data_IF_036196234911
#
_entry.id   IF_036196234911
#
_cell.length_a   1.000
_cell.length_b   1.000
_cell.length_c   1.000
_cell.angle_alpha   90.00
_cell.angle_beta   90.00
_cell.angle_gamma   90.00
#
_symmetry.space_group_name_H-M   'P 1'
#
loop_
_entity.id
_entity.type
_entity.pdbx_description
1 polymer ?
#
# COMPACT_ATOMS: atom_id res chain seq x y z
N UNK A 1 16.48 -9.65 16.77
CA UNK A 1 16.37 -8.16 15.76
C UNK A 1 15.16 -9.00 14.72
N UNK A 2 13.95 -9.54 14.41
CA UNK A 2 13.51 -9.88 13.40
C UNK A 2 12.24 -9.80 12.41
N UNK A 3 11.93 -8.59 13.42
CA UNK A 3 10.20 -8.76 13.23
C UNK A 3 9.91 -7.33 12.38
N UNK A 4 10.56 -6.69 11.62
CA UNK A 4 10.21 -5.54 10.86
C UNK A 4 9.92 -5.93 9.50
N UNK A 5 11.23 -7.06 8.98
CA UNK A 5 10.98 -7.31 7.37
C UNK A 5 9.53 -8.87 7.40
N UNK A 6 9.47 -9.58 8.75
CA UNK A 6 8.69 -10.49 8.84
C UNK A 6 7.23 -9.79 8.63
N UNK A 7 7.29 -8.91 9.59
CA UNK A 7 5.87 -8.19 9.86
C UNK A 7 5.23 -8.00 8.48
N UNK A 8 6.27 -7.24 7.74
CA UNK A 8 5.86 -6.14 6.35
C UNK A 8 5.77 -7.07 5.15
N UNK A 9 6.60 -8.62 5.01
CA UNK A 9 6.69 -9.39 4.39
C UNK A 9 6.65 -11.03 4.50
N UNK A 10 5.72 -11.13 4.52
CA UNK A 10 5.02 -12.52 5.24
C UNK A 10 5.61 -13.70 4.94
N UNK A 11 6.05 -13.86 3.38
CA UNK A 11 6.67 -15.38 2.94
C UNK A 11 7.99 -14.73 2.64
N UNK A 12 8.94 -14.07 2.78
CA UNK A 12 10.37 -13.52 2.75
C UNK A 12 11.60 -14.30 3.36
N UNK A 13 11.95 -14.83 3.14
CA UNK A 13 13.04 -15.72 3.97
C UNK A 13 14.48 -14.91 3.24
N UNK A 14 15.43 -13.87 3.80
CA UNK A 14 16.82 -13.42 3.58
C UNK A 14 17.26 -14.52 3.26
N UNK A 15 17.78 -14.81 1.79
CA UNK A 15 19.12 -15.42 1.15
C UNK A 15 20.44 -14.79 1.16
N UNK A 16 21.40 -15.25 0.68
CA UNK A 16 22.58 -14.39 0.18
C UNK A 16 22.82 -13.40 -0.59
N UNK A 17 21.42 -13.58 -1.64
CA UNK A 17 21.33 -12.92 -2.79
C UNK A 17 20.39 -11.55 -2.07
N UNK A 18 19.71 -11.64 -1.26
CA UNK A 18 18.58 -10.93 -0.23
C UNK A 18 19.44 -9.14 -0.04
N UNK A 19 19.14 -8.33 -1.33
CA UNK A 19 19.74 -6.79 -0.73
C UNK A 19 18.70 -5.64 -0.51
N UNK A 20 18.72 -5.02 -0.27
CA UNK A 20 18.14 -3.66 0.39
C UNK A 20 19.14 -2.52 -0.29
N UNK A 21 18.30 -2.04 -0.82
CA UNK A 21 18.74 -0.79 -1.44
C UNK A 21 19.26 0.55 -1.04
N UNK A 22 19.61 1.85 -1.02
CA UNK A 22 20.12 2.86 0.08
C UNK A 22 18.92 3.22 0.26
N UNK A 23 18.34 3.44 -0.30
CA UNK A 23 16.80 4.51 0.28
C UNK A 23 16.29 3.82 1.65
N UNK A 24 16.33 3.05 2.08
CA UNK A 24 15.53 2.32 3.02
C UNK A 24 16.40 2.88 4.02
N UNK A 25 17.52 3.17 3.90
CA UNK A 25 18.24 3.72 5.28
C UNK A 25 18.46 5.52 5.19
N UNK A 26 18.45 5.65 6.69
CA UNK A 26 18.74 7.24 7.02
C UNK A 26 20.66 7.39 6.91
N UNK A 27 20.85 8.58 6.42
CA UNK A 27 22.17 8.96 6.13
C UNK A 27 22.80 9.10 7.19
N UNK A 28 22.50 8.86 8.85
CA UNK A 28 22.96 8.55 10.04
C UNK A 28 23.36 7.14 10.19
N UNK A 29 23.07 5.75 9.14
CA UNK A 29 23.27 4.68 9.18
C UNK A 29 24.33 4.51 8.27
N UNK A 30 24.99 5.58 7.79
CA UNK A 30 26.00 5.16 6.55
C UNK A 30 27.45 5.67 7.73
N UNK A 31 28.64 5.13 8.08
CA UNK A 31 30.24 5.58 7.99
C UNK A 31 30.06 7.00 7.31
N UNK A 32 30.23 7.97 8.08
CA UNK A 32 29.91 9.73 7.42
C UNK A 32 31.75 9.65 7.02
N UNK A 33 32.40 8.76 6.55
CA UNK A 33 34.03 9.04 5.81
C UNK A 33 33.57 9.25 4.90
N UNK A 34 33.50 10.87 3.98
CA UNK A 34 33.23 11.25 3.04
C UNK A 34 34.77 11.67 2.83
N UNK A 35 36.23 11.46 3.40
CA UNK A 35 37.24 11.69 2.52
C UNK A 35 37.49 11.42 0.94
N UNK A 36 37.65 12.81 0.57
CA UNK A 36 38.01 13.39 -0.71
C UNK A 36 38.79 12.51 -0.95
N UNK A 37 39.88 12.47 -0.39
CA UNK A 37 41.26 11.79 -0.96
C UNK A 37 40.92 10.17 -1.41
N UNK A 38 40.18 9.40 -0.62
CA UNK A 38 39.57 8.46 -0.93
C UNK A 38 38.18 7.99 -1.73
N UNK A 39 38.50 7.39 -2.65
CA UNK A 39 37.40 7.07 -3.24
C UNK A 39 36.23 5.97 -2.87
N UNK A 40 36.00 6.25 -1.31
CA UNK A 40 35.02 5.45 -0.77
C UNK A 40 33.75 5.56 -1.03
N UNK A 41 33.47 4.62 -1.17
CA UNK A 41 31.77 4.41 -0.96
C UNK A 41 30.97 4.74 0.14
N UNK A 42 30.03 5.44 1.31
CA UNK A 42 29.21 5.01 1.84
C UNK A 42 28.90 3.74 2.31
N UNK A 43 29.34 3.37 3.38
CA UNK A 43 28.95 1.78 3.65
C UNK A 43 28.28 2.27 4.68
N UNK A 44 27.51 1.27 5.04
CA UNK A 44 25.99 0.86 6.80
C UNK A 44 27.09 0.68 7.45
N UNK A 45 26.66 1.28 8.72
CA UNK A 45 27.87 1.15 10.07
C UNK A 45 27.87 -0.14 10.08
N UNK A 46 29.24 -0.61 11.08
CA UNK A 46 29.22 -2.02 11.26
C UNK A 46 30.13 -2.05 12.19
N UNK A 47 29.03 -2.60 13.62
CA UNK A 47 30.14 -3.24 14.76
C UNK A 47 30.73 -4.30 14.62
N UNK A 48 31.21 -4.92 16.36
CA UNK A 48 32.11 -6.62 15.72
C UNK A 48 31.74 -7.77 15.15
N UNK A 49 29.82 -7.57 14.92
CA UNK A 49 29.36 -8.71 14.80
C UNK A 49 29.11 -8.58 13.49
N UNK A 50 28.81 -7.05 13.00
CA UNK A 50 28.10 -7.09 11.72
C UNK A 50 27.52 -5.69 11.02
N UNK A 51 26.55 -5.34 10.19
CA UNK A 51 25.97 -4.52 10.19
C UNK A 51 24.76 -4.16 11.05
N UNK A 52 25.04 -3.23 11.75
CA UNK A 52 23.64 -2.49 12.53
C UNK A 52 23.01 -1.93 11.96
N UNK A 53 23.02 -1.16 11.12
CA UNK A 53 22.03 -0.10 10.45
C UNK A 53 20.83 -0.83 10.05
N UNK A 54 19.39 -0.49 10.57
CA UNK A 54 17.85 -1.05 10.14
C UNK A 54 17.59 -0.14 9.27
N UNK A 55 17.01 -1.02 8.78
CA UNK A 55 15.97 -0.26 7.36
C UNK A 55 14.87 0.85 8.25
N UNK A 56 14.95 2.26 8.15
CA UNK A 56 14.23 2.55 9.03
C UNK A 56 13.00 3.21 7.85
N UNK A 57 13.33 3.39 6.08
CA UNK A 57 12.02 4.17 5.69
C UNK A 57 11.78 2.76 4.91
N UNK A 58 10.64 2.88 4.57
CA UNK A 58 9.73 2.04 3.96
C UNK A 58 9.61 2.58 2.80
N UNK A 59 10.13 1.90 1.30
CA UNK A 59 9.65 2.93 -0.24
C UNK A 59 8.97 1.99 -0.88
N UNK A 60 7.87 2.14 -0.71
CA UNK A 60 6.96 1.18 -1.54
C UNK A 60 7.30 1.97 -3.49
N UNK A 61 7.90 1.21 -4.17
CA UNK A 61 7.89 1.46 -5.02
C UNK A 61 6.44 0.96 -5.75
N UNK A 62 5.50 2.00 -5.88
CA UNK A 62 4.22 1.82 -6.03
C UNK A 62 4.05 2.02 -7.58
N UNK A 63 4.09 0.96 -8.30
CA UNK A 63 4.01 0.26 -9.56
C UNK A 63 3.15 -0.53 -9.57
N UNK A 64 2.99 -1.59 -8.47
CA UNK A 64 2.29 -2.74 -8.12
C UNK A 64 1.01 -2.64 -7.00
N UNK A 65 0.81 -1.41 -6.38
CA UNK A 65 -0.41 -0.85 -5.98
C UNK A 65 -0.96 -0.37 -6.63
N UNK A 66 -1.53 -0.90 -8.02
CA UNK A 66 -2.75 -1.09 -8.72
C UNK A 66 -4.17 -0.39 -7.09
N UNK A 67 -4.05 0.45 -6.69
CA UNK A 67 -4.82 0.87 -5.92
C UNK A 67 -6.42 0.12 -6.27
N UNK A 68 -6.45 -1.25 -6.09
CA UNK A 68 -7.69 -1.82 -5.87
C UNK A 68 -8.67 -1.16 -4.59
N UNK A 69 -9.44 -0.94 -4.49
CA UNK A 69 -10.25 -0.34 -3.46
C UNK A 69 -10.00 -1.94 -2.36
N UNK A 70 -10.28 -1.62 -1.17
CA UNK A 70 -10.10 -3.02 -0.43
C UNK A 70 -11.65 -3.44 -0.57
N UNK A 71 -11.21 -5.00 -0.01
CA UNK A 71 -12.38 -5.51 -0.02
C UNK A 71 -13.89 -4.98 0.36
N UNK A 72 -13.32 -4.23 1.64
CA UNK A 72 -14.79 -3.37 2.06
C UNK A 72 -14.69 -1.93 1.44
N UNK A 73 -14.28 -1.56 1.17
CA UNK A 73 -14.53 -0.12 -0.17
C UNK A 73 -14.99 -0.80 -1.06
N UNK A 74 -15.09 -2.08 -2.06
CA UNK A 74 -15.83 -2.60 -3.13
C UNK A 74 -17.14 -3.01 -2.86
N UNK A 75 -17.49 -3.10 -1.06
CA UNK A 75 -18.45 -3.62 -0.69
C UNK A 75 -19.88 -2.48 -0.37
N UNK A 76 -19.28 -1.42 -0.01
CA UNK A 76 -19.35 -0.30 0.72
C UNK A 76 -20.03 0.41 -1.26
N UNK A 77 -18.87 0.35 -1.83
CA UNK A 77 -19.58 0.93 -3.52
C UNK A 77 -20.65 0.81 -3.70
N UNK A 78 -20.51 -0.53 -3.67
CA UNK A 78 -21.84 -1.78 -4.29
C UNK A 78 -23.20 -1.42 -3.53
N UNK A 79 -22.96 -1.31 -2.35
CA UNK A 79 -24.27 -1.07 -1.38
C UNK A 79 -24.83 0.45 -1.59
N UNK A 80 -23.81 1.60 -1.60
CA UNK A 80 -24.30 2.64 -2.00
C UNK A 80 -24.71 3.21 -3.15
N UNK A 81 -24.26 2.65 -4.34
CA UNK A 81 -24.75 2.09 -5.65
C UNK A 81 -26.53 1.42 -5.20
N UNK A 82 -26.49 0.61 -5.06
CA UNK A 82 -27.83 -0.28 -5.16
C UNK A 82 -28.41 0.57 -4.13
N UNK A 83 -28.85 1.32 -2.99
CA UNK A 83 -29.46 2.42 -2.26
C UNK A 83 -29.53 3.36 -3.28
N UNK A 84 -28.75 3.99 -4.30
CA UNK A 84 -29.52 5.36 -4.71
C UNK A 84 -30.11 4.64 -6.32
N UNK A 85 -30.26 3.17 -6.22
CA UNK A 85 -30.90 2.77 -7.52
C UNK A 85 -32.29 2.93 -6.55
N UNK A 86 -32.40 1.72 -5.35
CA UNK A 86 -33.61 1.67 -4.71
C UNK A 86 -34.18 2.87 -4.49
N UNK A 87 -33.84 3.92 -4.42
CA UNK A 87 -34.82 5.39 -4.18
C UNK A 87 -35.39 6.01 -5.36
N UNK A 88 -34.60 5.85 -6.84
CA UNK A 88 -35.00 6.07 -7.96
C UNK A 88 -36.35 5.36 -8.34
N UNK A 89 -36.76 3.64 -7.99
CA UNK A 89 -37.13 2.87 -8.54
C UNK A 89 -38.54 3.29 -8.20
N UNK A 90 -39.31 4.03 -6.43
CA UNK A 90 -40.01 3.78 -6.02
C UNK A 90 -41.01 4.82 -6.70
N UNK A 91 -40.71 5.84 -7.67
CA UNK A 91 -41.10 7.18 -8.31
C UNK A 91 -42.26 6.78 -9.48
N UNK A 92 -41.84 5.42 -10.18
CA UNK A 92 -43.03 5.55 -11.59
C UNK A 92 -43.89 4.30 -11.49
N UNK A 93 -45.29 4.48 -10.99
CA UNK A 93 -46.56 4.13 -11.05
C UNK A 93 -47.42 4.93 -11.85
N UNK A 94 -47.64 5.52 -13.14
CA UNK A 94 -49.04 6.17 -13.15
C UNK A 94 -49.60 5.31 -13.16
N UNK A 95 -50.75 5.23 -12.35
CA UNK A 95 -52.27 4.62 -12.26
C UNK A 95 -52.95 4.65 -13.80
N UNK A 96 -52.97 4.45 -14.23
CA UNK A 96 -54.10 4.51 -15.91
C UNK A 96 -55.42 4.07 -15.06
N UNK A 97 -56.16 5.29 -14.60
CA UNK A 97 -57.44 5.55 -14.51
C UNK A 97 -58.01 5.23 -15.82
N UNK A 98 -58.79 3.61 -15.76
CA UNK A 98 -59.68 3.30 -17.06
C UNK A 98 -60.93 3.82 -16.54
N UNK A 99 -61.50 5.45 -17.06
CA UNK A 99 -63.04 6.10 -17.09
C UNK A 99 -63.75 4.95 -17.84
N UNK A 100 -64.51 4.32 -16.93
CA UNK A 100 -65.75 3.38 -17.49
C UNK A 100 -66.66 4.49 -18.16
N UNK A 101 -66.71 4.92 -19.33
CA UNK A 101 -68.29 5.37 -20.15
C UNK A 101 -69.73 4.59 -19.97
N UNK A 102 -70.41 5.16 -19.20
CA UNK A 102 -71.68 4.68 -19.31
C UNK A 102 -72.40 5.72 -20.22
N UNK A 103 -73.33 4.99 -20.79
CA UNK A 103 -74.77 5.65 -21.56
C UNK A 103 -74.09 6.30 -23.46
#
# INVERSE_FOLDING_TARGET
MDDFVKTKRANFNPSATSVLCSTHFLPEDYNQRFDFVSKNRPQLVKDEVGTVAIPRIYVCNHEEQTCKLSDRDRRKALKDAIASVSSTIEVELPVREVVEQQQ
#
